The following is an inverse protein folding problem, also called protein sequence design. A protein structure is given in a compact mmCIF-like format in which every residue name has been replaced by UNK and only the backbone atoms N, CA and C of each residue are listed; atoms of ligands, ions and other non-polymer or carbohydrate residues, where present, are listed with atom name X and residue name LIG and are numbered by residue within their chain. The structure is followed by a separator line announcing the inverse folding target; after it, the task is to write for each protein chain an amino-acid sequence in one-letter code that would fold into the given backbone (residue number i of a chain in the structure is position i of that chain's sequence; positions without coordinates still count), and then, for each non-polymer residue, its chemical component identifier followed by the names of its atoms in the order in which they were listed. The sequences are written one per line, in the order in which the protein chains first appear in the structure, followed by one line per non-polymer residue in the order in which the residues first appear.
data_IF_321372591995
#
_entry.id   IF_321372591995
#
_cell.length_a   1.000
_cell.length_b   1.000
_cell.length_c   1.000
_cell.angle_alpha   90.00
_cell.angle_beta   90.00
_cell.angle_gamma   90.00
#
_symmetry.space_group_name_H-M   'P 1'
#
loop_
_entity.id
_entity.type
_entity.pdbx_description
1 polymer ?
#
# COMPACT_ATOMS: atom_id res chain seq x y z
N UNK A 1 38.48 99.36 45.78
CA UNK A 1 37.78 100.36 46.42
C UNK A 1 37.89 100.32 47.49
N UNK A 2 38.17 101.26 48.58
CA UNK A 2 38.23 102.12 49.71
C UNK A 2 38.78 100.97 50.45
N UNK A 3 39.65 101.20 51.75
CA UNK A 3 40.45 102.33 51.71
C UNK A 3 41.27 101.94 52.84
N UNK A 4 42.69 102.86 52.93
CA UNK A 4 43.38 103.36 54.25
C UNK A 4 43.36 101.97 55.16
N UNK A 5 44.52 101.06 55.21
CA UNK A 5 45.28 100.86 55.97
C UNK A 5 46.98 100.52 56.52
N UNK A 6 47.22 101.51 55.39
CA UNK A 6 48.88 101.30 55.51
C UNK A 6 49.73 101.86 56.22
N UNK A 7 48.99 102.46 57.14
CA UNK A 7 49.84 103.61 58.64
C UNK A 7 49.10 103.78 59.66
N UNK A 8 49.16 102.19 60.42
CA UNK A 8 48.60 102.42 61.59
C UNK A 8 49.94 100.92 62.42
N UNK A 9 50.92 101.38 62.20
CA UNK A 9 51.82 100.47 61.93
C UNK A 9 53.16 101.39 62.51
N UNK A 10 53.35 102.44 62.59
CA UNK A 10 54.11 103.09 62.55
C UNK A 10 53.83 104.02 64.21
N UNK A 11 53.46 103.29 65.34
CA UNK A 11 52.81 103.77 66.60
C UNK A 11 53.64 102.98 67.31
N UNK A 12 53.97 102.03 67.57
CA UNK A 12 54.24 100.78 68.24
C UNK A 12 56.04 99.84 68.13
N UNK A 13 56.08 100.77 69.39
CA UNK A 13 57.87 100.11 69.01
C UNK A 13 58.11 98.47 68.88
N UNK A 14 59.54 98.13 68.13
CA UNK A 14 59.45 96.79 67.44
C UNK A 14 59.14 95.44 68.18
N UNK A 15 59.29 95.88 69.24
CA UNK A 15 58.80 94.36 70.14
C UNK A 15 57.12 94.45 70.94
N UNK A 16 56.15 95.36 70.62
CA UNK A 16 54.66 95.27 70.73
C UNK A 16 54.18 94.82 69.41
N UNK A 17 54.47 94.60 67.74
CA UNK A 17 54.77 94.42 66.86
C UNK A 17 54.77 93.18 66.68
N UNK A 18 56.18 92.20 67.27
CA UNK A 18 56.10 91.46 67.73
C UNK A 18 55.24 90.16 68.35
N UNK A 19 54.89 91.09 69.41
CA UNK A 19 53.94 90.31 70.60
C UNK A 19 52.60 89.92 69.83
N UNK A 20 52.11 90.93 68.84
CA UNK A 20 50.62 90.77 68.15
C UNK A 20 51.09 89.79 67.23
N UNK A 21 52.25 89.38 66.44
CA UNK A 21 52.17 88.86 65.38
C UNK A 21 52.51 87.30 66.16
N UNK A 22 53.33 87.03 67.08
CA UNK A 22 53.09 85.85 67.72
C UNK A 22 51.96 85.67 68.52
N UNK A 23 51.22 86.34 68.94
CA UNK A 23 49.63 86.19 69.61
C UNK A 23 49.02 85.88 68.24
N UNK A 24 48.95 86.31 67.25
CA UNK A 24 48.00 85.98 65.98
C UNK A 24 48.23 84.31 65.67
N UNK A 25 49.80 84.06 65.56
CA UNK A 25 50.21 82.90 64.81
C UNK A 25 50.40 81.86 65.57
N UNK A 26 50.25 82.19 67.11
CA UNK A 26 49.61 81.30 68.21
C UNK A 26 48.07 80.77 68.33
N UNK A 27 47.29 81.67 68.25
CA UNK A 27 46.11 81.67 67.49
C UNK A 27 45.86 80.81 66.35
N UNK A 28 46.53 81.20 65.89
CA UNK A 28 46.25 80.25 64.19
C UNK A 28 46.47 78.57 64.60
N UNK A 29 47.96 78.39 64.98
CA UNK A 29 48.44 77.07 65.19
C UNK A 29 47.15 76.80 66.37
N UNK A 30 46.75 77.15 67.18
CA UNK A 30 45.44 76.74 67.76
C UNK A 30 44.36 76.05 67.11
N UNK A 31 43.66 76.97 66.27
CA UNK A 31 42.76 77.06 65.48
C UNK A 31 42.64 75.53 64.59
N UNK A 32 44.08 75.60 63.92
CA UNK A 32 44.69 74.41 63.04
C UNK A 32 44.53 73.26 64.07
N UNK A 33 44.94 73.54 64.88
CA UNK A 33 45.41 71.80 66.28
C UNK A 33 43.59 71.87 66.33
N UNK A 34 42.63 72.52 66.92
CA UNK A 34 41.54 72.24 67.27
C UNK A 34 40.92 71.48 66.10
N UNK A 35 41.02 72.68 64.72
CA UNK A 35 40.01 71.49 63.48
C UNK A 35 40.56 70.11 63.48
N UNK A 36 41.91 69.93 63.42
CA UNK A 36 42.60 68.75 62.71
C UNK A 36 42.51 67.44 64.23
N UNK A 37 42.21 68.17 65.58
CA UNK A 37 41.86 67.33 66.55
C UNK A 37 40.23 66.70 66.44
N UNK A 38 39.66 67.80 65.67
CA UNK A 38 37.95 67.97 65.52
C UNK A 38 37.34 66.54 64.26
N UNK A 39 38.52 66.47 63.78
CA UNK A 39 38.63 65.57 62.20
C UNK A 39 39.55 64.27 62.20
N UNK A 40 40.03 64.18 63.25
CA UNK A 40 40.78 63.10 63.93
C UNK A 40 39.86 62.37 64.38
N UNK A 41 38.59 63.34 65.73
CA UNK A 41 37.87 62.47 65.95
C UNK A 41 36.99 61.86 64.99
N UNK A 42 36.48 62.90 64.34
CA UNK A 42 35.08 62.57 63.04
C UNK A 42 35.74 61.25 62.47
N UNK A 43 37.03 61.18 62.06
CA UNK A 43 37.74 60.13 61.08
C UNK A 43 37.79 58.64 62.04
N UNK A 44 38.29 58.72 63.36
CA UNK A 44 38.38 57.98 64.57
C UNK A 44 36.83 56.78 64.40
N UNK A 45 35.60 57.65 64.50
CA UNK A 45 34.23 57.30 64.75
C UNK A 45 34.10 56.70 63.45
N UNK A 46 33.85 57.13 62.38
CA UNK A 46 33.74 56.20 60.99
C UNK A 46 34.68 55.37 60.74
N UNK A 47 35.46 55.26 61.06
CA UNK A 47 36.53 53.69 61.27
C UNK A 47 36.17 52.94 61.92
N UNK A 48 35.46 53.18 63.15
CA UNK A 48 34.69 52.24 63.75
C UNK A 48 33.60 52.00 63.58
N UNK A 49 32.85 52.51 63.30
CA UNK A 49 31.24 52.65 62.85
C UNK A 49 31.80 51.63 61.44
N UNK A 50 32.12 51.66 60.42
CA UNK A 50 32.22 51.01 59.37
C UNK A 50 33.04 49.01 59.65
N UNK A 51 33.82 49.48 60.89
CA UNK A 51 34.84 47.76 61.31
C UNK A 51 33.44 46.94 62.10
N UNK A 52 32.33 47.60 62.45
CA UNK A 52 31.34 47.10 63.15
C UNK A 52 30.37 46.77 62.26
N UNK A 53 30.08 47.59 60.97
CA UNK A 53 29.60 47.36 60.39
C UNK A 53 30.04 45.90 59.20
N UNK A 54 31.21 45.94 58.96
CA UNK A 54 31.93 44.70 58.38
C UNK A 54 31.84 43.40 59.54
N UNK A 55 32.23 43.54 60.59
CA UNK A 55 31.86 42.61 61.58
C UNK A 55 30.53 42.01 61.80
N UNK A 56 29.66 42.86 61.50
CA UNK A 56 28.19 42.52 61.53
C UNK A 56 27.99 41.64 60.07
N UNK A 57 28.49 42.06 59.10
CA UNK A 57 28.14 41.40 57.50
C UNK A 57 29.33 40.07 57.67
N UNK A 58 30.23 40.19 58.41
CA UNK A 58 30.61 38.96 58.62
C UNK A 58 30.33 37.38 59.39
N UNK A 59 29.55 38.05 60.81
CA UNK A 59 28.90 37.07 61.51
C UNK A 59 27.75 35.95 60.74
N UNK A 60 27.12 37.31 59.54
CA UNK A 60 25.95 37.15 58.79
C UNK A 60 25.97 36.07 57.94
N UNK A 61 26.94 36.71 56.94
CA UNK A 61 27.77 35.43 56.35
C UNK A 61 28.45 34.16 56.54
N UNK A 62 29.14 34.08 57.61
CA UNK A 62 29.47 32.89 58.58
C UNK A 62 27.81 31.97 58.82
N UNK A 63 27.24 32.28 59.43
CA UNK A 63 25.63 31.47 59.86
C UNK A 63 25.40 31.41 58.19
N UNK A 64 25.23 31.96 57.71
CA UNK A 64 24.97 31.47 56.02
C UNK A 64 25.38 30.68 55.62
N UNK A 65 27.00 30.59 55.20
CA UNK A 65 27.69 29.67 55.05
C UNK A 65 27.09 28.12 55.73
N UNK A 66 27.36 28.15 57.56
CA UNK A 66 26.89 27.10 58.31
C UNK A 66 25.37 26.54 58.08
N UNK A 67 24.14 27.71 57.55
CA UNK A 67 23.20 27.04 57.22
C UNK A 67 23.21 26.48 56.10
N UNK A 68 23.97 26.68 54.99
CA UNK A 68 24.11 26.07 53.58
C UNK A 68 24.88 25.13 53.74
N UNK A 69 25.93 24.88 54.42
CA UNK A 69 26.84 23.26 54.93
C UNK A 69 25.57 22.02 55.30
N UNK A 70 25.00 22.73 56.38
CA UNK A 70 24.04 22.07 56.93
C UNK A 70 22.88 21.13 55.72
N UNK A 71 22.12 22.31 55.02
CA UNK A 71 21.39 21.63 54.22
C UNK A 71 22.10 20.86 53.14
N UNK A 72 23.68 20.95 52.49
CA UNK A 72 24.65 20.36 51.91
C UNK A 72 24.29 18.99 52.41
N UNK A 73 24.82 18.94 53.79
CA UNK A 73 24.55 17.57 54.49
C UNK A 73 23.76 16.91 55.00
N UNK A 74 22.80 17.35 55.58
CA UNK A 74 21.34 16.92 54.62
C UNK A 74 20.85 16.04 53.76
N UNK A 75 21.13 16.90 52.43
CA UNK A 75 20.86 16.45 50.98
C UNK A 75 22.11 15.20 50.87
N UNK A 76 23.22 15.25 51.19
CA UNK A 76 23.70 14.25 51.13
C UNK A 76 23.53 12.81 51.55
N UNK A 77 23.54 12.89 53.37
CA UNK A 77 22.85 12.02 54.28
C UNK A 77 21.62 11.29 54.51
N UNK A 78 20.72 12.25 53.86
CA UNK A 78 19.59 11.33 54.05
C UNK A 78 18.99 11.32 52.55
N UNK A 79 18.80 12.76 52.03
CA UNK A 79 17.41 12.92 50.53
C UNK A 79 18.33 11.83 49.21
N UNK A 80 19.75 11.96 49.29
CA UNK A 80 20.30 11.43 47.65
C UNK A 80 20.18 10.23 48.69
N UNK A 81 20.45 9.42 49.55
CA UNK A 81 20.37 7.71 49.77
C UNK A 81 19.22 7.56 49.68
N UNK A 82 18.09 8.48 50.37
CA UNK A 82 16.84 7.74 50.28
C UNK A 82 16.52 7.46 49.06
N UNK A 83 16.62 8.26 48.31
CA UNK A 83 16.42 8.28 46.39
C UNK A 83 16.77 7.17 46.10
N UNK A 84 18.24 6.77 46.17
CA UNK A 84 18.86 6.09 45.48
C UNK A 84 18.37 4.51 46.29
N UNK A 85 17.47 4.47 47.48
CA UNK A 85 17.12 3.25 47.78
C UNK A 85 15.89 2.84 47.37
N UNK A 86 14.71 3.91 47.21
CA UNK A 86 13.71 4.21 46.44
C UNK A 86 13.67 3.48 45.14
N UNK A 87 14.57 4.03 44.13
CA UNK A 87 15.41 3.61 42.78
C UNK A 87 15.60 2.32 42.48
N UNK A 88 16.43 2.11 43.45
CA UNK A 88 17.14 0.63 43.67
C UNK A 88 15.82 -0.69 43.82
N UNK A 89 14.75 -0.22 44.70
CA UNK A 89 13.62 -1.21 44.86
C UNK A 89 12.74 -1.11 43.75
N UNK A 90 12.46 -0.01 42.77
CA UNK A 90 11.96 -0.04 41.58
C UNK A 90 12.73 -0.76 40.56
N UNK A 91 13.82 -1.06 40.48
CA UNK A 91 14.51 -1.83 39.50
C UNK A 91 13.74 -3.36 39.00
N UNK A 92 13.28 -3.82 40.32
CA UNK A 92 12.57 -5.44 40.25
C UNK A 92 11.45 -5.18 39.76
N UNK A 93 10.48 -4.15 39.13
CA UNK A 93 9.82 -3.45 38.30
C UNK A 93 9.80 -3.58 36.68
N UNK A 94 10.97 -3.29 36.61
CA UNK A 94 12.06 -2.84 35.04
C UNK A 94 12.08 -4.51 34.27
N UNK A 95 12.50 -5.28 35.54
CA UNK A 95 12.97 -6.62 34.98
C UNK A 95 11.34 -7.76 34.66
N UNK A 96 10.66 -7.56 36.08
CA UNK A 96 9.02 -8.21 35.84
C UNK A 96 8.19 -7.94 34.57
N UNK A 97 8.39 -6.44 34.40
CA UNK A 97 7.79 -5.89 33.14
C UNK A 97 8.84 -6.30 31.92
N UNK A 98 9.83 -6.86 31.85
CA UNK A 98 10.32 -7.88 30.69
C UNK A 98 10.60 -8.88 30.51
N UNK A 99 10.15 -9.27 31.22
CA UNK A 99 9.64 -10.80 31.82
C UNK A 99 8.03 -11.45 31.41
N UNK A 100 7.69 -10.18 31.58
CA UNK A 100 6.08 -10.49 30.98
C UNK A 100 5.69 -10.15 29.78
N UNK A 101 6.75 -9.05 29.05
CA UNK A 101 6.32 -8.75 27.62
C UNK A 101 7.66 -9.63 26.93
N UNK A 102 8.50 -10.73 27.39
CA UNK A 102 8.60 -12.16 26.91
C UNK A 102 7.70 -13.17 26.54
N UNK A 103 7.14 -13.22 28.06
CA UNK A 103 5.92 -14.28 27.81
C UNK A 103 4.61 -13.55 26.65
N UNK A 104 4.99 -12.43 26.31
CA UNK A 104 3.30 -11.91 25.80
C UNK A 104 4.15 -12.06 24.41
N UNK A 105 5.07 -11.88 24.05
CA UNK A 105 5.48 -12.27 22.70
C UNK A 105 5.68 -13.85 22.24
N UNK A 106 6.02 -14.54 23.38
CA UNK A 106 5.79 -16.21 23.06
C UNK A 106 4.40 -16.59 22.47
N UNK A 107 3.59 -16.11 23.61
CA UNK A 107 2.40 -15.98 23.19
C UNK A 107 1.82 -15.98 21.72
N UNK A 108 2.12 -14.65 21.63
CA UNK A 108 1.56 -14.45 20.06
C UNK A 108 2.26 -15.26 19.07
N UNK A 109 3.07 -15.74 19.29
CA UNK A 109 4.17 -16.30 17.95
C UNK A 109 3.36 -17.66 18.26
N UNK A 110 3.14 -18.34 19.34
CA UNK A 110 2.33 -19.33 19.24
C UNK A 110 0.67 -19.57 18.85
N UNK A 111 0.31 -17.93 19.01
CA UNK A 111 -1.19 -17.87 18.56
C UNK A 111 -1.24 -17.56 17.01
N UNK A 112 -0.10 -17.13 16.43
CA UNK A 112 0.44 -16.78 15.09
C UNK A 112 0.17 -17.94 14.31
N UNK A 113 1.03 -18.94 14.74
CA UNK A 113 1.13 -20.09 14.05
C UNK A 113 -0.06 -20.94 14.19
N UNK A 114 -0.92 -20.90 15.14
CA UNK A 114 -1.96 -21.67 14.94
C UNK A 114 -3.16 -21.11 14.06
N UNK A 115 -3.28 -19.44 14.21
CA UNK A 115 -3.74 -18.79 13.36
C UNK A 115 -3.29 -19.62 11.77
N UNK A 116 -1.86 -19.32 11.57
CA UNK A 116 -1.91 -20.10 10.05
C UNK A 116 -2.58 -21.19 9.92
N UNK A 117 -2.55 -22.41 10.71
CA UNK A 117 -2.98 -23.88 10.98
C UNK A 117 -4.38 -23.59 10.59
N UNK A 118 -5.15 -22.58 10.99
CA UNK A 118 -6.69 -22.67 11.36
C UNK A 118 -7.20 -22.08 9.66
N UNK A 119 -6.62 -21.22 9.42
CA UNK A 119 -6.62 -20.57 8.30
C UNK A 119 -6.93 -21.37 6.95
N UNK A 120 -5.32 -21.91 7.14
CA UNK A 120 -5.44 -23.26 6.39
C UNK A 120 -6.35 -24.36 6.26
N UNK A 121 -6.63 -24.95 7.53
CA UNK A 121 -7.77 -25.70 7.17
C UNK A 121 -9.11 -25.07 6.86
N UNK A 122 -9.23 -24.01 7.20
CA UNK A 122 -11.03 -23.34 7.08
C UNK A 122 -10.52 -23.29 5.31
N UNK A 123 -9.37 -23.14 4.69
CA UNK A 123 -9.66 -22.89 2.94
C UNK A 123 -9.68 -24.45 2.26
N UNK A 124 -9.14 -25.45 3.16
CA UNK A 124 -9.27 -26.62 2.59
C UNK A 124 -10.81 -27.29 2.99
N UNK A 125 -11.39 -26.27 3.51
CA UNK A 125 -12.99 -26.74 3.91
C UNK A 125 -13.71 -25.96 2.84
N UNK A 126 -13.30 -24.92 2.50
CA UNK A 126 -14.20 -24.04 1.91
C UNK A 126 -13.82 -25.03 0.62
N UNK A 127 -12.78 -25.58 0.01
CA UNK A 127 -12.43 -25.79 -1.18
C UNK A 127 -12.98 -26.83 -1.12
N UNK A 128 -13.54 -27.52 -0.45
CA UNK A 128 -14.17 -29.03 -0.72
C UNK A 128 -15.48 -28.82 -0.89
N UNK A 129 -16.26 -27.53 0.05
CA UNK A 129 -17.62 -26.83 0.13
C UNK A 129 -18.45 -26.93 -1.01
N UNK A 130 -16.91 -25.68 -1.70
CA UNK A 130 -17.19 -25.55 -3.17
C UNK A 130 -17.66 -26.25 -4.03
N UNK A 131 -16.34 -27.14 -4.43
CA UNK A 131 -16.14 -28.83 -5.11
C UNK A 131 -17.66 -29.62 -4.82
N UNK A 132 -18.33 -29.98 -3.65
CA UNK A 132 -19.64 -30.30 -3.51
C UNK A 132 -20.70 -30.03 -4.01
N UNK A 133 -20.83 -28.51 -3.89
CA UNK A 133 -21.87 -27.64 -4.65
C UNK A 133 -21.60 -27.80 -6.37
N UNK A 134 -20.11 -27.74 -6.54
CA UNK A 134 -20.41 -27.41 -8.09
C UNK A 134 -20.61 -28.96 -9.01
N UNK A 135 -20.31 -29.81 -7.84
CA UNK A 135 -20.56 -31.80 -8.37
C UNK A 135 -22.29 -31.71 -8.36
N UNK A 136 -22.88 -31.18 -7.20
CA UNK A 136 -24.32 -30.85 -6.82
C UNK A 136 -25.03 -29.86 -8.27
N UNK A 137 -24.34 -29.02 -8.44
CA UNK A 137 -25.04 -28.04 -9.72
C UNK A 137 -25.22 -29.09 -11.10
N UNK A 138 -23.64 -29.60 -11.44
CA UNK A 138 -22.90 -30.34 -12.58
C UNK A 138 -24.11 -31.66 -12.68
N UNK A 139 -24.29 -32.57 -11.52
CA UNK A 139 -25.16 -33.16 -11.72
C UNK A 139 -26.75 -33.10 -11.67
N UNK A 140 -27.35 -31.43 -10.96
CA UNK A 140 -28.78 -31.46 -11.76
C UNK A 140 -28.64 -31.03 -13.24
N UNK A 141 -27.42 -30.00 -13.57
CA UNK A 141 -27.36 -29.74 -15.25
C UNK A 141 -27.84 -30.61 -16.18
N UNK A 142 -27.29 -31.86 -15.60
CA UNK A 142 -27.26 -33.07 -16.81
C UNK A 142 -27.96 -34.13 -16.34
N UNK A 143 -28.97 -34.10 -15.09
CA UNK A 143 -30.03 -34.72 -15.02
C UNK A 143 -31.22 -33.89 -15.96
N UNK A 144 -31.19 -32.83 -15.74
CA UNK A 144 -32.47 -31.76 -16.83
C UNK A 144 -31.88 -32.14 -18.11
N UNK A 145 -30.62 -32.12 -18.70
CA UNK A 145 -30.45 -32.23 -19.70
C UNK A 145 -31.08 -33.76 -20.20
N UNK A 146 -30.72 -34.91 -19.97
CA UNK A 146 -31.26 -36.05 -19.56
C UNK A 146 -33.00 -35.97 -19.50
N UNK A 147 -33.59 -35.47 -19.18
CA UNK A 147 -34.92 -35.38 -18.78
C UNK A 147 -35.76 -34.53 -20.48
N UNK A 148 -34.78 -33.58 -21.40
CA UNK A 148 -34.97 -32.75 -22.10
C UNK A 148 -35.11 -34.17 -23.82
N UNK A 149 -33.54 -35.02 -23.26
CA UNK A 149 -33.43 -35.83 -24.34
C UNK A 149 -34.53 -37.00 -23.92
N UNK A 150 -34.92 -37.26 -22.97
CA UNK A 150 -36.31 -38.11 -22.75
C UNK A 150 -37.57 -37.88 -23.66
N UNK A 151 -37.87 -36.31 -23.53
CA UNK A 151 -38.74 -35.63 -24.41
C UNK A 151 -38.91 -35.89 -25.78
N UNK A 152 -37.93 -35.66 -26.24
CA UNK A 152 -37.13 -35.90 -27.46
C UNK A 152 -37.53 -37.04 -27.88
N UNK A 153 -36.75 -37.79 -27.31
CA UNK A 153 -36.85 -39.26 -27.67
C UNK A 153 -38.35 -39.95 -27.63
N UNK A 154 -38.94 -39.47 -26.56
CA UNK A 154 -40.89 -39.67 -26.62
C UNK A 154 -41.45 -39.04 -27.92
N UNK A 155 -41.09 -38.02 -28.94
CA UNK A 155 -41.81 -37.23 -29.66
C UNK A 155 -41.61 -37.92 -30.84
N UNK A 156 -40.17 -38.41 -30.69
CA UNK A 156 -39.47 -39.05 -32.02
C UNK A 156 -40.10 -40.82 -32.13
N UNK A 157 -40.28 -40.98 -30.79
CA UNK A 157 -41.10 -42.42 -31.22
C UNK A 157 -42.61 -41.98 -31.43
N UNK A 158 -42.86 -41.08 -30.98
CA UNK A 158 -44.74 -40.22 -31.21
C UNK A 158 -44.63 -40.22 -32.92
N UNK A 159 -43.80 -39.44 -33.39
CA UNK A 159 -43.62 -39.24 -35.30
C UNK A 159 -43.27 -40.17 -35.62
N UNK A 160 -42.65 -41.29 -35.18
CA UNK A 160 -42.25 -42.93 -36.02
C UNK A 160 -43.68 -43.83 -36.01
N UNK A 161 -44.39 -43.74 -34.94
CA UNK A 161 -45.09 -44.40 -34.55
C UNK A 161 -46.41 -43.77 -35.56
N UNK A 162 -46.76 -42.40 -35.59
CA UNK A 162 -47.52 -41.69 -36.55
C UNK A 162 -47.72 -42.09 -38.36
N UNK A 163 -46.00 -42.17 -38.11
CA UNK A 163 -45.52 -42.25 -39.67
C UNK A 163 -45.93 -43.84 -40.25
N UNK A 164 -45.50 -44.71 -39.34
CA UNK A 164 -45.68 -46.39 -39.22
C UNK A 164 -47.23 -46.75 -39.50
N UNK A 165 -48.00 -45.63 -38.69
CA UNK A 165 -49.59 -45.58 -39.60
C UNK A 165 -50.25 -45.08 -40.63
N UNK A 166 -49.18 -43.92 -41.44
CA UNK A 166 -49.59 -43.80 -42.51
C UNK A 166 -49.44 -44.19 -43.42
N UNK A 167 -47.82 -45.04 -43.02
CA UNK A 167 -47.75 -45.87 -43.78
C UNK A 167 -48.74 -47.21 -44.52
N UNK A 168 -48.75 -47.66 -42.76
CA UNK A 168 -50.02 -49.08 -43.23
C UNK A 168 -51.20 -48.46 -44.06
N UNK A 169 -52.01 -47.45 -43.42
CA UNK A 169 -53.00 -46.65 -44.32
C UNK A 169 -52.67 -46.40 -45.90
N UNK A 170 -51.65 -46.22 -46.36
CA UNK A 170 -51.44 -45.90 -47.63
C UNK A 170 -51.34 -47.65 -48.32
N UNK A 171 -50.77 -48.62 -47.15
CA UNK A 171 -50.39 -50.11 -47.45
C UNK A 171 -51.78 -50.39 -48.16
N UNK A 172 -52.80 -50.01 -46.97
CA UNK A 172 -54.35 -50.69 -46.93
C UNK A 172 -54.85 -49.89 -48.07
N UNK A 173 -54.68 -48.34 -48.58
CA UNK A 173 -55.36 -47.97 -49.46
C UNK A 173 -54.73 -48.62 -51.00
N UNK A 174 -53.04 -48.84 -50.63
CA UNK A 174 -53.14 -49.43 -52.19
C UNK A 174 -53.61 -50.28 -52.33
N UNK A 175 -53.71 -51.34 -51.19
CA UNK A 175 -54.64 -52.84 -51.84
C UNK A 175 -55.72 -52.39 -51.50
N UNK A 176 -56.47 -51.48 -51.10
CA UNK A 176 -58.00 -51.09 -51.74
C UNK A 176 -58.02 -50.43 -53.22
N UNK A 177 -56.97 -49.82 -53.50
CA UNK A 177 -57.21 -49.53 -54.72
C UNK A 177 -56.49 -50.65 -56.22
N UNK A 178 -55.59 -51.77 -55.75
CA UNK A 178 -55.97 -52.54 -56.52
C UNK A 178 -57.36 -53.56 -56.54
N UNK A 179 -58.30 -53.35 -55.74
CA UNK A 179 -59.50 -53.65 -55.51
C UNK A 179 -60.70 -53.19 -56.50
N UNK A 180 -60.46 -51.90 -57.11
CA UNK A 180 -61.09 -50.83 -57.24
C UNK A 180 -60.53 -50.76 -58.78
N UNK A 181 -61.33 -51.60 -59.74
CA UNK A 181 -60.60 -51.69 -60.91
C UNK A 181 -60.97 -50.37 -62.09
N UNK A 182 -60.18 -49.13 -62.67
CA UNK A 182 -60.33 -48.80 -63.41
C UNK A 182 -61.60 -48.03 -63.99
N UNK A 183 -61.23 -46.28 -63.57
CA UNK A 183 -61.99 -45.43 -64.57
C UNK A 183 -60.84 -44.06 -64.87
N UNK A 184 -60.58 -44.03 -66.02
CA UNK A 184 -59.60 -43.30 -66.56
C UNK A 184 -58.13 -43.79 -66.99
N UNK A 185 -57.96 -45.25 -67.54
CA UNK A 185 -56.83 -45.29 -68.46
C UNK A 185 -56.81 -44.59 -69.73
N UNK A 186 -55.24 -43.88 -69.66
CA UNK A 186 -54.53 -43.61 -71.07
C UNK A 186 -54.67 -44.95 -71.70
N UNK A 187 -55.37 -44.58 -73.01
CA UNK A 187 -55.00 -45.79 -74.27
C UNK A 187 -53.59 -46.03 -74.79
N UNK A 188 -53.84 -47.10 -74.46
CA UNK A 188 -52.21 -47.86 -75.31
C UNK A 188 -51.72 -47.32 -77.10
N UNK A 189 -52.77 -46.86 -77.52
CA UNK A 189 -52.38 -46.00 -78.64
C UNK A 189 -52.17 -44.41 -78.64
N UNK A 190 -52.06 -43.79 -77.27
CA UNK A 190 -51.98 -42.23 -77.47
C UNK A 190 -50.33 -42.49 -76.83
N UNK A 191 -49.43 -41.99 -78.00
CA UNK A 191 -48.00 -42.17 -77.88
C UNK A 191 -47.51 -40.69 -77.14
N UNK A 192 -48.83 -39.72 -77.41
CA UNK A 192 -48.52 -38.19 -76.82
C UNK A 192 -48.13 -38.06 -75.15
N UNK A 193 -49.00 -39.06 -74.90
CA UNK A 193 -49.42 -39.02 -73.25
C UNK A 193 -48.35 -40.03 -72.29
N UNK A 194 -48.25 -40.95 -73.00
CA UNK A 194 -46.92 -41.88 -72.77
C UNK A 194 -45.77 -40.76 -72.66
N UNK A 195 -45.00 -40.08 -73.86
CA UNK A 195 -44.08 -39.60 -73.97
C UNK A 195 -44.19 -38.67 -72.60
N UNK A 196 -45.05 -38.15 -72.27
CA UNK A 196 -44.94 -36.89 -71.59
C UNK A 196 -44.87 -37.41 -70.39
N UNK A 197 -45.46 -38.61 -69.91
CA UNK A 197 -45.58 -39.72 -68.91
C UNK A 197 -43.69 -39.75 -68.77
N UNK A 198 -43.19 -40.23 -69.34
CA UNK A 198 -42.00 -40.84 -69.66
C UNK A 198 -40.56 -39.48 -69.79
N UNK A 199 -40.94 -38.43 -70.06
CA UNK A 199 -40.72 -37.12 -69.91
C UNK A 199 -40.36 -36.87 -68.06
N UNK A 200 -41.54 -36.76 -67.57
CA UNK A 200 -41.84 -36.32 -66.37
C UNK A 200 -40.95 -37.69 -65.01
N UNK A 201 -41.07 -38.83 -65.54
CA UNK A 201 -40.61 -39.96 -64.83
C UNK A 201 -38.84 -39.98 -64.66
N UNK A 202 -38.42 -39.37 -65.85
CA UNK A 202 -37.10 -39.15 -65.55
C UNK A 202 -36.65 -37.73 -64.77
N UNK A 203 -37.74 -36.90 -64.13
CA UNK A 203 -37.06 -35.71 -63.39
C UNK A 203 -37.74 -36.26 -62.04
N UNK A 204 -38.63 -37.13 -61.93
CA UNK A 204 -38.82 -37.11 -60.40
C UNK A 204 -38.17 -38.61 -59.85
N UNK A 205 -37.06 -38.73 -60.33
CA UNK A 205 -36.48 -40.16 -59.81
C UNK A 205 -36.74 -40.83 -59.26
N UNK A 206 -38.40 -41.62 -59.87
CA UNK A 206 -38.77 -42.84 -59.46
C UNK A 206 -38.30 -44.19 -60.39
N UNK A 207 -37.10 -44.04 -60.24
CA UNK A 207 -36.25 -45.42 -60.96
C UNK A 207 -37.08 -46.91 -60.29
N UNK A 208 -38.46 -47.15 -60.57
CA UNK A 208 -38.48 -48.71 -60.11
C UNK A 208 -39.59 -48.48 -60.74
N UNK A 209 -39.92 -49.17 -61.87
CA UNK A 209 -41.08 -50.09 -62.50
C UNK A 209 -42.05 -48.72 -63.56
N UNK A 210 -41.67 -49.09 -64.92
CA UNK A 210 -42.66 -48.77 -65.99
C UNK A 210 -43.74 -49.54 -65.11
N UNK A 211 -44.77 -48.40 -64.46
CA UNK A 211 -46.19 -48.80 -64.78
C UNK A 211 -46.90 -48.53 -65.71
N UNK A 212 -46.80 -49.58 -66.27
CA UNK A 212 -48.18 -49.91 -68.13
C UNK A 212 -49.19 -48.96 -67.61
N UNK A 213 -49.73 -48.94 -66.65
CA UNK A 213 -50.72 -47.97 -66.24
C UNK A 213 -50.70 -46.33 -66.13
N UNK A 214 -50.95 -45.92 -67.76
CA UNK A 214 -51.08 -44.27 -66.88
C UNK A 214 -52.63 -43.56 -66.92
N UNK A 215 -52.65 -42.66 -65.84
CA UNK A 215 -53.87 -41.97 -65.80
C UNK A 215 -53.83 -40.72 -66.13
N UNK A 216 -54.59 -40.19 -67.10
CA UNK A 216 -54.66 -38.15 -67.45
C UNK A 216 -54.81 -37.39 -66.24
N UNK A 217 -55.52 -37.66 -65.18
CA UNK A 217 -55.45 -36.76 -64.14
C UNK A 217 -54.68 -36.96 -63.43
N UNK A 218 -53.63 -38.17 -63.30
CA UNK A 218 -51.91 -38.48 -62.50
C UNK A 218 -50.95 -37.43 -63.52
N UNK A 219 -51.30 -37.57 -65.02
CA UNK A 219 -50.07 -36.27 -65.79
C UNK A 219 -50.40 -35.44 -65.33
N UNK A 220 -51.70 -34.84 -65.24
CA UNK A 220 -51.69 -33.17 -64.82
C UNK A 220 -51.73 -33.04 -63.37
N UNK A 221 -51.70 -33.97 -62.29
CA UNK A 221 -51.28 -33.70 -61.52
C UNK A 221 -49.35 -33.61 -61.15
N UNK A 222 -48.91 -34.46 -61.70
CA UNK A 222 -47.34 -34.16 -62.01
C UNK A 222 -46.64 -33.23 -62.40
N UNK A 223 -47.66 -32.35 -63.95
CA UNK A 223 -47.12 -31.14 -64.74
C UNK A 223 -47.58 -29.95 -63.56
N UNK A 224 -48.57 -30.22 -62.78
CA UNK A 224 -48.87 -29.09 -61.75
C UNK A 224 -48.42 -29.27 -60.61
N UNK A 225 -47.58 -30.05 -59.92
CA UNK A 225 -46.91 -30.06 -58.60
C UNK A 225 -45.32 -29.91 -59.59
N UNK A 226 -44.69 -29.82 -60.80
CA UNK A 226 -43.44 -30.10 -61.15
C UNK A 226 -43.57 -28.17 -61.63
N UNK A 227 -44.77 -27.80 -62.44
CA UNK A 227 -44.78 -26.34 -62.46
C UNK A 227 -44.77 -25.68 -61.23
N UNK A 228 -45.34 -25.94 -59.88
CA UNK A 228 -45.58 -25.32 -58.53
C UNK A 228 -44.16 -25.29 -58.11
N UNK A 229 -43.31 -26.17 -57.64
CA UNK A 229 -41.84 -26.55 -58.24
C UNK A 229 -40.98 -25.43 -58.80
N UNK A 230 -41.00 -25.17 -59.79
CA UNK A 230 -40.13 -24.30 -60.77
C UNK A 230 -40.78 -23.23 -60.11
N UNK A 231 -41.81 -22.65 -59.97
CA UNK A 231 -42.07 -21.29 -59.85
C UNK A 231 -41.76 -21.16 -58.03
N UNK A 232 -41.27 -22.03 -57.28
CA UNK A 232 -40.50 -22.08 -55.94
C UNK A 232 -39.64 -21.41 -56.20
N UNK A 233 -38.91 -22.43 -57.25
CA UNK A 233 -37.23 -22.69 -57.48
C UNK A 233 -36.80 -20.93 -57.99
N UNK A 234 -37.60 -20.79 -59.21
CA UNK A 234 -37.35 -19.33 -59.24
C UNK A 234 -37.52 -18.54 -58.49
N UNK A 235 -39.09 -18.19 -57.41
CA UNK A 235 -38.85 -17.41 -56.49
C UNK A 235 -37.69 -17.45 -55.50
N UNK A 236 -37.01 -18.71 -55.11
CA UNK A 236 -35.80 -18.74 -54.44
C UNK A 236 -34.77 -18.39 -55.41
N UNK A 237 -34.29 -18.21 -56.37
CA UNK A 237 -33.32 -17.54 -57.15
C UNK A 237 -33.09 -16.06 -57.21
N UNK A 238 -34.68 -15.93 -58.05
CA UNK A 238 -35.20 -14.38 -57.72
C UNK A 238 -34.78 -13.98 -56.49
N UNK A 239 -35.38 -13.63 -55.22
CA UNK A 239 -35.51 -13.47 -54.40
C UNK A 239 -34.68 -13.43 -53.14
N UNK A 240 -34.80 -15.04 -52.85
CA UNK A 240 -34.12 -15.50 -51.84
C UNK A 240 -32.35 -15.64 -51.59
N UNK A 241 -32.04 -16.09 -52.93
CA UNK A 241 -30.47 -16.29 -52.88
C UNK A 241 -29.74 -14.92 -53.08
N UNK A 242 -30.02 -13.69 -53.78
CA UNK A 242 -29.51 -12.64 -53.46
C UNK A 242 -29.87 -11.92 -52.42
N UNK A 243 -31.10 -11.78 -51.07
CA UNK A 243 -30.91 -11.40 -49.92
C UNK A 243 -30.03 -12.04 -49.01
N UNK A 244 -30.08 -13.47 -49.10
CA UNK A 244 -29.27 -13.77 -48.62
C UNK A 244 -27.78 -13.44 -48.59
N UNK A 245 -27.18 -13.43 -50.09
CA UNK A 245 -26.27 -12.83 -50.32
C UNK A 245 -25.46 -11.43 -49.53
N UNK A 246 -26.62 -10.77 -50.08
CA UNK A 246 -26.49 -9.31 -49.39
C UNK A 246 -26.73 -9.64 -48.13
N UNK A 247 -26.95 -10.02 -47.23
CA UNK A 247 -27.35 -9.87 -45.62
C UNK A 247 -25.83 -10.64 -45.24
N UNK A 248 -25.24 -11.80 -45.59
CA UNK A 248 -23.47 -12.17 -45.59
C UNK A 248 -22.63 -10.67 -46.13
N UNK A 249 -23.09 -10.06 -47.23
CA UNK A 249 -22.23 -8.95 -47.43
C UNK A 249 -22.32 -7.89 -46.38
N UNK A 250 -23.22 -7.67 -46.00
CA UNK A 250 -23.24 -6.81 -44.88
C UNK A 250 -22.75 -6.78 -43.83
N UNK A 251 -22.77 -8.34 -43.38
CA UNK A 251 -22.33 -8.79 -42.07
C UNK A 251 -21.17 -9.10 -41.99
N UNK A 252 -20.31 -9.44 -43.43
CA UNK A 252 -19.02 -9.17 -43.24
C UNK A 252 -18.45 -7.51 -43.22
N UNK A 253 -19.09 -6.65 -43.44
CA UNK A 253 -18.67 -5.67 -43.65
C UNK A 253 -18.65 -4.99 -42.85
N UNK A 254 -19.49 -5.17 -41.79
CA UNK A 254 -19.48 -4.61 -39.92
C UNK A 254 -19.12 -5.37 -39.72
N UNK A 255 -18.44 -6.55 -39.73
CA UNK A 255 -17.71 -7.13 -38.94
C UNK A 255 -15.66 -6.47 -39.55
N UNK A 256 -15.71 -6.03 -40.38
CA UNK A 256 -14.48 -5.21 -41.08
C UNK A 256 -14.50 -4.43 -40.32
N UNK A 257 -15.68 -2.92 -40.03
CA UNK A 257 -16.09 -2.30 -39.72
C UNK A 257 -15.55 -2.26 -37.98
N UNK A 258 -16.27 -3.04 -37.47
CA UNK A 258 -15.58 -3.14 -36.12
C UNK A 258 -13.82 -3.77 -35.70
N UNK A 259 -13.34 -4.53 -36.49
CA UNK A 259 -12.52 -4.54 -36.73
C UNK A 259 -11.25 -3.72 -36.90
N UNK A 260 -11.38 -3.20 -37.99
CA UNK A 260 -11.19 -1.73 -37.90
C UNK A 260 -10.93 -0.68 -36.92
N UNK A 261 -12.32 -0.44 -36.42
CA UNK A 261 -12.26 0.75 -35.05
C UNK A 261 -11.77 -0.23 -33.79
N UNK A 262 -11.38 -1.43 -33.72
CA UNK A 262 -10.65 -1.74 -32.77
C UNK A 262 -8.80 -1.41 -33.09
N UNK A 263 -8.70 -1.47 -34.33
CA UNK A 263 -7.22 -1.60 -34.92
C UNK A 263 -7.04 -0.25 -34.48
N UNK A 264 -7.91 0.33 -35.33
CA UNK A 264 -8.01 1.95 -35.78
C UNK A 264 -8.85 2.68 -35.32
N UNK A 265 -8.54 3.20 -33.32
CA UNK A 265 -8.91 4.07 -32.75
C UNK A 265 -9.62 5.32 -33.54
N UNK A 266 -9.02 5.65 -34.51
CA UNK A 266 -9.85 6.78 -35.03
C UNK A 266 -9.14 7.79 -36.43
N UNK A 267 -8.04 6.56 -37.22
CA UNK A 267 -7.45 7.02 -38.37
C UNK A 267 -6.42 5.51 -39.21
N UNK A 268 -7.07 5.53 -40.06
CA UNK A 268 -6.37 4.73 -40.85
C UNK A 268 -4.83 4.53 -41.57
N UNK A 269 -4.47 5.43 -40.92
CA UNK A 269 -2.70 6.04 -41.41
C UNK A 269 -1.85 5.74 -40.38
N UNK A 270 -2.44 4.90 -39.13
CA UNK A 270 -1.24 4.98 -37.64
C UNK A 270 -1.71 3.35 -37.90
N UNK A 271 0.48 2.83 -37.41
CA UNK A 271 0.39 1.44 -37.72
C UNK A 271 -0.93 0.60 -36.38
N UNK A 272 -1.31 0.08 -36.79
CA UNK A 272 -1.81 -1.28 -36.06
C UNK A 272 -1.94 -1.71 -35.07
N UNK A 273 -2.42 -1.09 -33.61
CA UNK A 273 -2.48 -1.65 -32.27
C UNK A 273 -2.94 -2.79 -31.53
N UNK A 274 -1.70 -3.71 -31.99
CA UNK A 274 -1.95 -4.87 -31.44
C UNK A 274 -2.50 -5.53 -30.03
N UNK A 275 -1.85 -4.54 -29.02
CA UNK A 275 -2.26 -4.77 -27.71
C UNK A 275 -3.59 -3.98 -27.40
N UNK A 276 -4.48 -4.56 -27.02
CA UNK A 276 -6.13 -3.70 -26.09
C UNK A 276 -5.11 -2.48 -25.17
N UNK A 277 -6.11 -1.52 -25.30
CA UNK A 277 -5.55 -0.29 -24.93
C UNK A 277 -5.65 -0.15 -23.12
N UNK A 278 -6.45 -1.22 -22.38
CA UNK A 278 -6.16 -1.63 -21.20
C UNK A 278 -5.31 -1.89 -20.86
N UNK A 279 -4.35 -2.84 -21.53
CA UNK A 279 -3.09 -3.52 -21.20
C UNK A 279 -1.80 -2.33 -21.47
N UNK A 280 -1.88 -1.81 -22.54
CA UNK A 280 -1.16 -0.85 -22.52
C UNK A 280 -1.40 0.37 -21.51
N UNK A 281 -2.20 0.88 -20.77
CA UNK A 281 -2.40 1.39 -20.07
C UNK A 281 -1.53 1.19 -18.88
N UNK A 282 -2.20 -0.11 -18.68
CA UNK A 282 -1.42 -0.97 -17.04
C UNK A 282 -0.01 -1.32 -17.70
N UNK A 283 0.73 -1.35 -18.52
CA UNK A 283 1.97 -1.50 -19.35
C UNK A 283 3.00 -0.01 -18.91
N UNK A 284 2.18 1.21 -19.30
CA UNK A 284 2.80 2.33 -18.99
C UNK A 284 2.98 2.33 -17.26
N UNK A 285 1.77 1.86 -16.70
CA UNK A 285 1.58 2.18 -15.21
C UNK A 285 3.03 1.39 -14.84
N UNK A 286 3.35 0.21 -15.24
CA UNK A 286 4.26 -0.81 -14.69
C UNK A 286 5.62 -0.41 -15.00
N UNK A 287 6.00 0.29 -15.90
CA UNK A 287 6.83 0.90 -16.43
C UNK A 287 7.41 2.11 -15.73
N UNK A 288 6.25 2.83 -15.19
CA UNK A 288 6.75 4.38 -13.99
C UNK A 288 6.76 3.46 -12.87
N UNK A 289 6.57 2.49 -12.12
CA UNK A 289 7.03 1.53 -11.02
C UNK A 289 8.07 1.45 -11.15
N UNK A 290 8.59 0.20 -12.51
CA UNK A 290 9.89 0.06 -12.27
C UNK A 290 11.11 0.79 -12.51
N UNK A 291 10.84 1.88 -13.56
CA UNK A 291 11.79 3.43 -12.95
C UNK A 291 11.68 3.37 -11.78
N UNK A 292 10.81 4.04 -11.03
CA UNK A 292 10.89 4.51 -9.37
C UNK A 292 12.07 3.38 -8.53
N UNK A 293 11.26 2.19 -8.78
CA UNK A 293 12.13 0.89 -8.00
C UNK A 293 13.20 0.87 -8.37
N UNK A 294 13.97 1.40 -9.65
CA UNK A 294 15.21 1.09 -10.42
C UNK A 294 16.20 2.55 -9.51
N UNK A 295 15.66 3.43 -9.31
CA UNK A 295 16.15 4.31 -8.48
C UNK A 295 16.13 4.43 -7.40
N UNK A 296 14.73 3.57 -6.70
CA UNK A 296 15.26 3.48 -4.84
C UNK A 296 15.94 2.10 -4.79
N UNK A 297 16.44 1.17 -5.72
CA UNK A 297 17.55 0.26 -5.31
C UNK A 297 18.77 0.62 -5.93
N UNK A 298 19.08 2.10 -6.69
CA UNK A 298 20.12 2.65 -6.78
C UNK A 298 20.60 3.29 -5.24
N UNK A 299 20.12 4.35 -5.00
CA UNK A 299 19.60 5.22 -3.52
C UNK A 299 20.41 3.42 -2.74
N UNK A 300 19.95 2.68 -2.21
CA UNK A 300 20.09 1.60 -1.30
C UNK A 300 21.54 1.72 -1.39
N UNK A 301 21.24 0.64 -2.77
CA UNK A 301 23.06 0.07 -2.99
C UNK A 301 23.71 1.47 -3.24
N UNK A 302 23.96 2.23 -3.00
CA UNK A 302 24.79 3.57 -2.69
C UNK A 302 25.13 3.64 -1.23
N UNK A 303 23.91 3.81 -0.47
CA UNK A 303 24.03 4.15 0.92
C UNK A 303 25.04 2.58 1.31
N UNK A 304 24.47 1.27 0.78
CA UNK A 304 24.97 0.48 1.54
C UNK A 304 26.67 0.12 1.04
N UNK A 305 27.63 1.09 0.17
CA UNK A 305 28.70 0.65 -0.59
C UNK A 305 29.34 1.77 0.51
N UNK A 306 28.56 2.96 0.41
CA UNK A 306 28.95 3.82 1.33
C UNK A 306 29.51 3.42 3.22
N UNK A 307 28.25 2.74 3.60
CA UNK A 307 28.44 2.45 5.07
C UNK A 307 29.73 0.91 4.95
N UNK A 308 29.62 0.29 3.78
CA UNK A 308 30.95 -0.49 4.23
C UNK A 308 32.22 0.47 3.59
N UNK A 309 32.18 1.22 3.02
CA UNK A 309 33.48 1.51 2.93
C UNK A 309 33.72 2.26 4.50
N UNK A 310 32.95 2.72 4.94
CA UNK A 310 32.98 3.55 6.24
C UNK A 310 33.36 2.17 7.50
N UNK A 311 32.45 0.95 7.12
CA UNK A 311 32.85 -0.18 8.33
C UNK A 311 34.62 -0.54 7.94
N UNK A 312 35.11 -0.51 6.52
CA UNK A 312 36.63 -1.26 6.30
C UNK A 312 37.39 -0.01 6.86
N UNK A 313 37.08 1.30 6.50
CA UNK A 313 37.89 2.45 7.72
C UNK A 313 38.43 2.52 8.69
N UNK A 314 36.75 1.72 9.67
CA UNK A 314 36.66 1.66 11.13
C UNK A 314 36.89 -0.04 11.80
N UNK A 315 37.28 -0.53 10.70
CA UNK A 315 36.93 -1.91 10.87
C UNK A 315 37.72 -2.33 12.88
N UNK A 316 38.72 -1.81 12.99
CA UNK A 316 39.50 -2.29 14.50
C UNK A 316 38.29 -1.80 15.56
N UNK A 317 38.11 -0.63 15.01
CA UNK A 317 36.75 -0.11 16.43
C UNK A 317 35.46 -0.43 16.01
N UNK A 318 35.18 -1.02 14.90
CA UNK A 318 33.68 -1.80 14.84
C UNK A 318 34.08 -3.89 15.58
N UNK A 319 35.28 -4.07 15.07
CA UNK A 319 35.76 -5.44 16.05
C UNK A 319 35.90 -4.74 17.65
N UNK A 320 36.70 -4.04 17.98
CA UNK A 320 36.23 -3.48 19.22
C UNK A 320 34.87 -3.17 20.26
N UNK A 321 33.90 -2.34 19.44
CA UNK A 321 32.61 -2.38 20.00
C UNK A 321 31.71 -3.63 19.83
N UNK A 322 32.27 -4.76 18.82
CA UNK A 322 31.44 -6.20 19.06
C UNK A 322 31.99 -6.56 20.26
N UNK A 323 33.45 -6.74 20.96
CA UNK A 323 33.78 -7.01 21.30
C UNK A 323 33.26 -6.64 22.69
N UNK A 324 33.35 -5.00 23.17
CA UNK A 324 32.92 -4.94 23.93
C UNK A 324 31.52 -4.96 24.28
N UNK A 325 31.11 -5.47 23.36
CA UNK A 325 29.19 -5.36 23.18
C UNK A 325 29.18 -7.29 23.75
N UNK A 326 30.07 -8.23 23.41
CA UNK A 326 30.02 -9.33 23.36
C UNK A 326 30.27 -9.55 25.37
N UNK A 327 31.84 -8.84 25.79
CA UNK A 327 32.07 -8.77 26.67
C UNK A 327 31.11 -8.14 27.68
N UNK A 328 30.15 -7.42 27.50
CA UNK A 328 29.44 -6.65 28.18
C UNK A 328 28.27 -7.47 29.03
N UNK A 329 27.94 -8.75 28.05
CA UNK A 329 26.74 -9.09 28.21
C UNK A 329 26.85 -10.83 28.68
N UNK A 330 28.80 -11.19 28.35
CA UNK A 330 28.76 -12.89 28.48
C UNK A 330 30.15 -12.68 29.43
N UNK A 331 30.82 -11.60 29.86
CA UNK A 331 32.08 -11.67 30.67
C UNK A 331 32.07 -9.92 31.28
N UNK A 332 31.35 -9.69 32.30
CA UNK A 332 31.33 -8.04 32.47
C UNK A 332 32.65 -8.25 33.55
N UNK A 333 33.46 -8.65 33.93
CA UNK A 333 34.56 -8.71 34.93
C UNK A 333 36.04 -8.38 33.91
N UNK A 334 36.03 -9.01 32.77
CA UNK A 334 36.82 -8.84 31.59
C UNK A 334 36.90 -7.02 30.73
N UNK A 335 35.27 -6.97 30.96
CA UNK A 335 35.41 -5.47 30.55
C UNK A 335 35.38 -4.57 31.74
N UNK A 336 35.19 -4.72 32.86
CA UNK A 336 36.19 -3.76 33.86
C UNK A 336 37.29 -3.59 33.76
N UNK A 337 37.91 -4.85 33.51
CA UNK A 337 39.60 -4.92 34.01
C UNK A 337 40.22 -4.14 32.65
N UNK A 338 39.73 -4.19 31.70
CA UNK A 338 39.97 -3.80 30.39
C UNK A 338 39.49 -2.03 30.42
N UNK A 339 38.42 -1.43 31.00
CA UNK A 339 38.54 -0.16 31.20
C UNK A 339 39.34 0.35 32.14
N UNK A 340 39.76 -0.46 33.20
CA UNK A 340 40.67 -0.24 34.22
C UNK A 340 42.13 0.29 33.50
N UNK A 341 42.39 -0.69 32.95
CA UNK A 341 43.72 -0.46 31.80
C UNK A 341 43.71 0.61 30.61
N UNK A 342 42.68 0.59 30.24
CA UNK A 342 42.72 2.00 29.52
C UNK A 342 42.63 3.35 30.19
N UNK A 343 41.67 3.31 31.24
CA UNK A 343 42.19 4.58 32.18
C UNK A 343 43.48 4.66 32.93
N UNK A 344 43.99 3.97 33.45
CA UNK A 344 45.15 4.35 33.83
C UNK A 344 46.50 4.81 32.67
N UNK A 345 46.05 4.29 31.37
CA UNK A 345 46.61 4.57 29.94
C UNK A 345 46.60 6.10 29.78
N UNK A 346 45.05 6.31 29.92
CA UNK A 346 44.83 7.87 29.68
C UNK A 346 45.65 8.53 30.46
N UNK A 347 45.66 8.33 31.64
CA UNK A 347 46.17 9.02 32.93
C UNK A 347 47.76 9.15 32.87
N UNK A 348 48.31 7.90 32.17
CA UNK A 348 49.87 8.36 32.14
C UNK A 348 50.01 9.51 30.85
N UNK A 349 48.96 9.28 30.05
CA UNK A 349 49.25 10.22 28.90
C UNK A 349 48.70 11.27 29.27
N UNK A 350 48.26 11.96 30.13
CA UNK A 350 47.97 13.58 30.55
C UNK A 350 48.92 13.69 32.13
N UNK A 351 49.78 12.64 32.05
CA UNK A 351 50.82 13.19 33.47
C UNK A 351 52.37 13.25 32.74
N UNK A 352 52.32 13.06 31.43
CA UNK A 352 53.54 13.17 30.50
C UNK A 352 53.58 14.38 29.76
#
# INVERSE_FOLDING_TARGET
MVDKNANKFDRFGTSERQWVEAQVENAKQQAILMVLKSQVTSDEAHIHLDLHSLRRKHVVLVEELSNLHHKEDKLLSETIPDLCWELAQLQDTYILQGDYDLKVMRQECYINRQKMFINHLINQLARHQFLKIACQLEKKNMLGAYSLLKVIESELQGYLSATKGRVGCCLALTQAASDIQEQGAVDDRDTLLHGVRDLLSIHSNAQAGLSIYVSAPGIVQQISALHADLMTLQSDLENSLPEDRNRCIIELCTLIQSLQQLLFASSTTAQPILTPRTLMKELDEMEKINAKLSVAVEEVTLEHCKKNEIVKHHSQEVGLQRRVFVDFFCNPERLRSQVRELTARVRALQVA
#
